data_IF_957362985003
#
_entry.id   IF_957362985003
#
_cell.length_a   1.000
_cell.length_b   1.000
_cell.length_c   1.000
_cell.angle_alpha   90.00
_cell.angle_beta   90.00
_cell.angle_gamma   90.00
#
_symmetry.space_group_name_H-M   'P 1'
#
loop_
_entity.id
_entity.type
_entity.pdbx_description
1 polymer ?
#
# COMPACT_ATOMS: atom_id res chain seq x y z
N UNK A 1 7.68 17.90 -3.34
CA UNK A 1 6.49 18.37 -3.23
C UNK A 1 5.79 19.35 -4.19
N UNK A 2 4.80 18.70 -5.35
CA UNK A 2 3.83 19.15 -6.20
C UNK A 2 3.09 18.58 -6.63
N UNK A 3 2.70 17.33 -6.17
CA UNK A 3 1.56 16.81 -5.58
C UNK A 3 0.43 16.77 -4.70
N UNK A 4 -0.62 17.16 -4.61
CA UNK A 4 -1.35 17.27 -3.47
C UNK A 4 -2.15 16.00 -3.52
N UNK A 5 -3.03 15.89 -1.95
CA UNK A 5 -4.10 14.65 -1.66
C UNK A 5 -4.73 14.51 -2.42
N UNK A 6 -4.82 15.14 -3.33
CA UNK A 6 -6.19 15.41 -4.50
C UNK A 6 -6.10 14.25 -5.53
N UNK A 7 -4.11 14.14 -5.90
CA UNK A 7 -3.43 13.16 -6.92
C UNK A 7 -3.99 11.82 -6.30
N UNK A 8 -3.35 11.58 -5.17
CA UNK A 8 -4.13 10.50 -4.88
C UNK A 8 -5.44 10.30 -4.38
N UNK A 9 -6.54 11.05 -4.07
CA UNK A 9 -7.54 10.51 -3.98
C UNK A 9 -8.29 10.47 -5.13
N UNK A 10 -7.79 11.12 -6.13
CA UNK A 10 -8.49 10.88 -7.63
C UNK A 10 -8.02 9.46 -8.30
N UNK A 11 -6.46 8.79 -7.82
CA UNK A 11 -6.30 7.79 -8.25
C UNK A 11 -6.99 6.81 -7.54
N UNK A 12 -7.30 6.77 -5.86
CA UNK A 12 -7.67 5.81 -5.41
C UNK A 12 -9.59 5.76 -5.94
N UNK A 13 -9.91 7.20 -6.20
CA UNK A 13 -11.37 6.72 -6.85
C UNK A 13 -11.82 5.72 -7.58
N UNK A 14 -10.80 5.75 -8.43
CA UNK A 14 -10.91 5.24 -9.40
C UNK A 14 -10.32 3.69 -9.61
N UNK A 15 -10.33 2.74 -7.95
CA UNK A 15 -9.87 2.08 -7.88
C UNK A 15 -11.35 1.19 -7.88
N UNK A 16 -11.56 -0.48 -8.63
CA UNK A 16 -12.09 -1.48 -8.59
C UNK A 16 -11.70 -2.45 -7.12
N UNK A 17 -12.56 -2.94 -6.54
CA UNK A 17 -12.00 -4.48 -5.91
C UNK A 17 -11.41 -5.22 -6.69
N UNK A 18 -11.59 -5.45 -8.36
CA UNK A 18 -11.57 -6.84 -8.74
C UNK A 18 -9.92 -6.16 -9.17
N UNK A 19 -9.19 -4.93 -9.24
CA UNK A 19 -8.54 -4.64 -9.48
C UNK A 19 -6.74 -5.01 -8.64
N UNK A 20 -7.74 -5.73 -7.28
CA UNK A 20 -6.49 -5.64 -6.23
C UNK A 20 -6.87 -7.68 -5.91
N UNK A 21 -5.67 -7.91 -4.93
CA UNK A 21 -5.66 -8.93 -4.00
C UNK A 21 -6.14 -8.36 -3.05
N UNK A 22 -7.65 -8.54 -2.35
CA UNK A 22 -7.79 -8.09 -1.19
C UNK A 22 -7.53 -9.18 -0.04
N UNK A 23 -7.30 -8.48 1.04
CA UNK A 23 -7.22 -9.38 2.80
C UNK A 23 -6.13 -9.94 2.73
N UNK A 24 -4.60 -9.61 1.57
CA UNK A 24 -3.61 -10.48 2.06
C UNK A 24 -2.48 -9.12 2.82
N UNK A 25 -2.90 -8.68 3.70
CA UNK A 25 -2.68 -8.45 4.97
C UNK A 25 -2.45 -8.83 5.98
N UNK A 26 -1.50 -8.81 7.26
CA UNK A 26 -1.77 -9.41 8.68
C UNK A 26 -2.69 -8.66 9.34
N UNK A 27 -3.58 -7.63 8.74
CA UNK A 27 -3.83 -6.47 9.51
C UNK A 27 -5.50 -6.93 10.38
N UNK A 28 -5.75 -7.19 11.57
CA UNK A 28 -6.86 -7.01 12.01
C UNK A 28 -7.89 -5.96 11.52
N UNK A 29 -9.30 -6.36 10.40
CA UNK A 29 -9.53 -5.53 10.07
C UNK A 29 -10.67 -5.33 10.49
N UNK A 30 -11.15 -6.31 12.08
CA UNK A 30 -12.31 -6.19 12.58
C UNK A 30 -11.62 -5.17 14.12
N UNK A 31 -10.71 -5.68 14.14
CA UNK A 31 -10.15 -4.65 15.25
C UNK A 31 -10.11 -2.82 14.58
N UNK A 32 -9.39 -2.95 13.24
CA UNK A 32 -9.46 -1.50 12.95
C UNK A 32 -10.78 -0.83 12.43
N UNK A 33 -11.70 -1.63 11.73
CA UNK A 33 -12.77 -1.02 11.97
C UNK A 33 -13.82 -0.24 13.22
N UNK A 34 -13.46 -1.22 14.26
CA UNK A 34 -13.41 -0.75 15.27
C UNK A 34 -12.65 0.67 15.44
N UNK A 35 -11.63 0.70 15.71
CA UNK A 35 -10.73 1.59 15.87
C UNK A 35 -11.71 2.84 14.31
N UNK A 36 -11.38 3.11 14.15
CA UNK A 36 -11.84 3.99 13.06
C UNK A 36 -13.20 4.61 13.45
N UNK A 37 -14.07 3.20 13.60
CA UNK A 37 -15.71 3.78 13.76
C UNK A 37 -15.38 4.64 15.96
N UNK A 38 -14.78 4.21 15.87
CA UNK A 38 -14.43 5.02 17.45
C UNK A 38 -13.80 6.39 17.35
N UNK A 39 -12.77 6.59 16.27
CA UNK A 39 -12.40 7.84 16.00
C UNK A 39 -13.21 8.87 15.33
N UNK A 40 -14.58 8.74 14.45
CA UNK A 40 -15.51 9.19 13.47
C UNK A 40 -16.04 10.08 14.71
N UNK A 41 -16.41 9.76 15.64
CA UNK A 41 -17.44 10.59 16.18
C UNK A 41 -16.99 12.60 17.02
N UNK A 42 -15.74 12.49 16.03
CA UNK A 42 -15.59 14.34 16.09
C UNK A 42 -14.14 14.34 14.67
N UNK A 43 -14.37 14.06 13.85
CA UNK A 43 -13.43 14.32 12.80
C UNK A 43 -14.36 15.31 11.71
N UNK A 44 -13.30 16.27 11.10
CA UNK A 44 -13.63 17.43 10.02
C UNK A 44 -13.28 16.00 8.85
N UNK A 45 -14.17 16.15 7.35
CA UNK A 45 -14.32 15.81 6.03
C UNK A 45 -12.91 15.21 5.72
N UNK A 46 -11.79 15.58 5.67
CA UNK A 46 -10.66 15.90 5.49
C UNK A 46 -9.91 14.96 5.61
N UNK A 47 -9.90 14.68 7.48
CA UNK A 47 -9.41 13.63 8.12
C UNK A 47 -10.71 12.25 8.13
N UNK A 48 -11.77 12.12 7.72
CA UNK A 48 -12.34 11.21 7.30
C UNK A 48 -12.01 10.61 6.27
N UNK A 49 -11.88 11.35 4.86
CA UNK A 49 -11.40 11.12 3.35
C UNK A 49 -10.00 10.43 3.88
N UNK A 50 -8.83 10.96 4.69
CA UNK A 50 -7.97 10.29 4.88
C UNK A 50 -7.78 8.81 5.18
N UNK A 51 -8.79 8.67 6.78
CA UNK A 51 -8.95 7.69 6.91
C UNK A 51 -9.63 6.45 6.15
N UNK A 52 -10.46 6.77 5.45
CA UNK A 52 -11.19 6.05 4.06
C UNK A 52 -9.94 5.63 2.99
N UNK A 53 -8.88 6.50 2.66
CA UNK A 53 -7.70 6.40 1.81
C UNK A 53 -6.97 5.22 2.36
N UNK A 54 -6.58 5.33 4.15
CA UNK A 54 -5.92 4.23 4.68
C UNK A 54 -6.21 3.22 4.98
N UNK A 55 -7.92 3.09 4.82
CA UNK A 55 -8.43 2.01 5.05
C UNK A 55 -8.79 1.01 3.54
N UNK A 56 -8.53 1.93 2.33
CA UNK A 56 -8.70 1.32 1.01
C UNK A 56 -7.02 0.86 0.65
N UNK A 57 -6.11 1.15 1.15
CA UNK A 57 -4.68 0.98 1.39
C UNK A 57 -4.82 -0.32 2.04
N UNK A 58 -4.77 -0.56 3.48
CA UNK A 58 -5.01 -1.55 4.28
C UNK A 58 -5.70 -2.50 3.65
N UNK A 59 -6.32 -2.56 2.90
CA UNK A 59 -7.11 -3.43 2.18
C UNK A 59 -6.31 -4.36 1.34
N UNK A 60 -5.85 -3.33 0.31
CA UNK A 60 -5.92 -3.80 -1.20
C UNK A 60 -4.59 -3.52 -1.51
N UNK A 61 -3.29 -3.30 -0.62
CA UNK A 61 -1.94 -3.24 -0.35
C UNK A 61 -1.28 -4.90 0.21
N UNK A 62 -0.67 -5.84 -0.89
CA UNK A 62 -0.23 -7.36 -0.69
C UNK A 62 1.03 -7.62 -0.02
N UNK A 63 1.16 -8.06 0.93
CA UNK A 63 1.40 -8.13 2.12
C UNK A 63 2.50 -9.16 1.88
N UNK A 64 3.84 -9.51 1.25
CA UNK A 64 5.17 -9.85 1.21
C UNK A 64 4.78 -10.99 2.91
N UNK A 65 5.80 -12.16 2.47
CA UNK A 65 6.29 -13.07 3.68
C UNK A 65 7.37 -12.95 4.03
N UNK A 66 8.03 -11.38 3.46
CA UNK A 66 9.70 -10.58 3.92
C UNK A 66 9.18 -9.60 4.63
N UNK A 67 10.16 -9.82 5.73
CA UNK A 67 10.33 -9.08 6.81
C UNK A 67 11.47 -7.65 5.99
N UNK A 68 11.13 -6.82 6.51
CA UNK A 68 11.44 -5.64 6.08
C UNK A 68 12.73 -5.63 6.66
N UNK A 69 14.29 -5.52 5.98
CA UNK A 69 15.44 -5.56 6.13
C UNK A 69 15.87 -3.79 6.83
N UNK A 70 15.50 -3.20 7.09
CA UNK A 70 15.70 -2.10 7.35
C UNK A 70 14.98 -1.92 9.03
N UNK A 71 13.46 -2.04 9.23
CA UNK A 71 13.68 -1.88 10.88
C UNK A 71 13.41 -3.66 11.36
N UNK A 72 13.74 -4.53 10.77
CA UNK A 72 13.35 -5.80 10.93
C UNK A 72 12.03 -6.39 11.74
N UNK A 73 10.90 -5.22 12.16
CA UNK A 73 9.77 -5.47 12.45
C UNK A 73 8.57 -5.69 11.64
N UNK A 74 8.45 -5.12 10.78
CA UNK A 74 7.17 -5.45 9.71
C UNK A 74 7.37 -6.06 8.43
N UNK A 75 6.30 -6.89 7.82
CA UNK A 75 6.31 -7.12 6.67
C UNK A 75 6.35 -6.12 5.57
N UNK A 76 7.23 -6.67 4.27
CA UNK A 76 6.99 -5.45 3.43
C UNK A 76 5.54 -5.80 2.29
N UNK A 77 5.07 -4.95 1.89
CA UNK A 77 4.42 -4.39 0.84
C UNK A 77 4.75 -4.45 0.00
N UNK A 78 3.97 -4.71 -1.35
CA UNK A 78 3.97 -4.76 -3.16
C UNK A 78 2.88 -3.39 -3.21
N UNK A 79 3.82 -2.23 -3.65
CA UNK A 79 3.20 -1.02 -3.83
C UNK A 79 4.06 -0.76 -4.81
N UNK A 80 3.10 0.40 -5.96
CA UNK A 80 3.68 1.03 -7.35
C UNK A 80 3.64 2.60 -7.44
N UNK A 81 4.87 2.99 -7.96
CA UNK A 81 3.96 4.32 -8.27
C UNK A 81 3.22 5.01 -9.28
N UNK A 82 2.78 5.89 -8.99
CA UNK A 82 1.31 6.28 -8.97
C UNK A 82 1.19 6.26 -10.55
N UNK A 83 2.32 6.22 -11.65
CA UNK A 83 2.38 6.29 -12.97
C UNK A 83 2.21 4.70 -13.11
N UNK A 84 2.10 3.41 -12.47
CA UNK A 84 2.39 2.04 -12.43
C UNK A 84 2.89 1.93 -13.33
N UNK A 85 4.47 2.35 -13.36
CA UNK A 85 5.33 1.89 -14.06
C UNK A 85 6.42 0.83 -13.50
N UNK A 86 6.36 1.07 -11.91
CA UNK A 86 7.34 0.05 -11.13
C UNK A 86 6.64 -0.31 -10.17
N UNK A 87 7.06 -1.76 -9.56
CA UNK A 87 6.71 -2.39 -8.47
C UNK A 87 7.70 -2.06 -7.78
N UNK A 88 7.49 -1.57 -6.34
CA UNK A 88 8.36 -0.74 -5.32
C UNK A 88 7.70 -1.78 -3.86
N UNK A 89 8.67 -2.35 -3.46
CA UNK A 89 8.98 -3.21 -1.93
C UNK A 89 8.63 -1.58 -0.98
N UNK A 90 7.32 -1.69 -0.19
CA UNK A 90 7.44 -0.66 1.15
C UNK A 90 7.17 -1.32 2.15
N UNK A 91 7.74 -0.61 3.54
CA UNK A 91 7.72 -0.63 4.59
C UNK A 91 6.73 0.24 5.39
N UNK A 92 5.79 0.09 5.79
CA UNK A 92 4.67 1.13 6.26
C UNK A 92 5.50 1.80 7.57
N UNK A 93 6.45 0.46 8.20
CA UNK A 93 6.87 1.75 9.62
C UNK A 93 7.56 2.18 9.72
N UNK A 94 8.64 1.41 8.83
CA UNK A 94 9.97 2.55 8.38
C UNK A 94 10.33 3.67 7.13
N UNK A 95 9.14 3.35 6.31
CA UNK A 95 9.12 4.19 5.41
C UNK A 95 10.05 3.58 4.30
N UNK A 96 10.96 2.17 4.71
CA UNK A 96 11.69 1.72 3.41
C UNK A 96 11.08 1.22 1.94
N UNK A 97 11.75 1.62 1.03
CA UNK A 97 11.24 1.42 -0.57
C UNK A 97 12.64 0.91 -0.88
N UNK A 98 12.56 -0.34 -1.89
CA UNK A 98 13.88 -0.97 -2.73
C UNK A 98 12.85 -1.31 -4.01
N UNK A 99 13.47 -1.75 -4.84
CA UNK A 99 13.08 -2.12 -6.61
C UNK A 99 14.19 -3.26 -6.64
N UNK A 100 13.72 -4.36 -6.69
CA UNK A 100 15.26 -5.59 -6.91
C UNK A 100 15.71 -5.96 -5.92
N UNK A 101 15.96 -5.32 -4.49
CA UNK A 101 16.42 -5.67 -3.47
C UNK A 101 17.49 -4.42 -3.34
N UNK A 102 17.29 -3.71 -4.29
CA UNK A 102 17.84 -1.94 -4.22
C UNK A 102 17.36 -0.98 -3.56
N UNK A 103 17.72 -0.17 -2.48
CA UNK A 103 17.21 0.73 -1.68
C UNK A 103 17.15 1.76 -3.08
N UNK A 104 15.88 2.32 -3.15
CA UNK A 104 15.56 3.09 -3.86
C UNK A 104 14.70 4.53 -2.90
N UNK A 105 15.01 5.81 -3.30
CA UNK A 105 14.18 6.67 -2.79
C UNK A 105 12.96 7.18 -3.91
N UNK A 106 12.13 7.59 -3.67
CA UNK A 106 10.52 7.57 -4.30
C UNK A 106 9.95 8.89 -3.63
N UNK A 107 10.19 9.97 -4.40
CA UNK A 107 9.67 11.43 -4.39
C UNK A 107 8.19 11.16 -4.92
N UNK A 108 7.74 10.13 -5.06
CA UNK A 108 6.53 10.40 -5.79
C UNK A 108 5.32 9.78 -4.49
N UNK A 109 3.91 10.02 -4.67
CA UNK A 109 3.05 8.92 -4.45
C UNK A 109 3.24 8.04 -4.62
N UNK A 110 3.07 6.49 -3.62
CA UNK A 110 2.83 5.01 -4.13
C UNK A 110 1.22 4.79 -3.75
N UNK A 111 0.71 3.73 -4.35
CA UNK A 111 -0.25 3.67 -4.99
C UNK A 111 -0.11 1.76 -4.16
N UNK A 112 -1.06 0.66 -4.29
CA UNK A 112 -1.43 -0.57 -4.32
C UNK A 112 -1.06 -0.84 -5.19
N UNK A 113 -0.16 -1.87 -5.48
CA UNK A 113 0.42 -2.77 -6.30
C UNK A 113 -1.09 -3.62 -6.86
N UNK A 114 -1.64 -2.95 -8.11
CA UNK A 114 -2.45 -4.10 -8.82
C UNK A 114 -2.45 -5.68 -8.91
N UNK A 115 -3.28 -6.50 -8.93
CA UNK A 115 -3.33 -7.60 -9.30
C UNK A 115 -2.33 -8.48 -10.28
N UNK A 116 -2.04 -7.72 -11.49
CA UNK A 116 -0.92 -7.91 -12.59
C UNK A 116 0.19 -7.67 -12.00
N UNK A 117 0.41 -6.47 -11.65
CA UNK A 117 1.70 -5.77 -10.76
C UNK A 117 2.52 -7.04 -9.78
N UNK A 118 1.51 -7.29 -8.71
CA UNK A 118 1.92 -8.68 -8.02
C UNK A 118 2.13 -10.21 -8.55
N UNK A 119 1.42 -10.64 -10.03
CA UNK A 119 1.52 -11.71 -10.43
C UNK A 119 2.42 -11.72 -10.85
N UNK A 120 3.05 -10.32 -11.53
CA UNK A 120 4.38 -10.67 -12.53
C UNK A 120 5.61 -10.56 -11.68
N UNK A 121 5.25 -9.94 -10.72
CA UNK A 121 6.50 -9.72 -9.25
C UNK A 121 6.44 -11.24 -9.07
N UNK A 122 5.46 -11.75 -8.49
CA UNK A 122 5.53 -13.24 -7.66
C UNK A 122 6.08 -14.38 -9.04
N UNK A 123 5.27 -14.06 -9.55
CA UNK A 123 6.09 -14.99 -11.21
C UNK A 123 8.10 -14.86 -11.24
N UNK A 124 8.13 -13.92 -11.01
CA UNK A 124 9.81 -13.29 -11.08
C UNK A 124 10.45 -13.92 -10.48
N UNK A 125 10.12 -14.29 -9.21
CA UNK A 125 10.51 -14.73 -8.21
C UNK A 125 10.56 -16.33 -8.19
N UNK A 126 9.58 -16.98 -8.42
CA UNK A 126 9.45 -18.46 -8.68
C UNK A 126 10.51 -18.75 -10.22
N UNK A 127 10.70 -18.04 -11.12
CA UNK A 127 11.98 -18.36 -12.23
C UNK A 127 13.24 -18.30 -11.52
N UNK A 128 13.24 -17.25 -10.52
CA UNK A 128 14.81 -17.39 -9.94
C UNK A 128 15.51 -18.27 -8.94
N UNK A 129 14.41 -19.05 -8.49
CA UNK A 129 14.48 -20.46 -8.11
C UNK A 129 15.51 -21.46 -8.66
#
# INVERSE_FOLDING_TARGET
MKHTAKDLYNKVRQFKSQDFILGHSEDDFEELIAYYKNMLKQLDEKKICSQVIQLIWDISAYMLDEICPNCHYSNLRLTSSIDEKDTVKFCDECLYTSINNNYVEIDDEIIPANKKQVSAYLNSIRTKD
#
